data_IF_055580294128
#
_entry.id   IF_055580294128
#
_cell.length_a   1.000
_cell.length_b   1.000
_cell.length_c   1.000
_cell.angle_alpha   90.00
_cell.angle_beta   90.00
_cell.angle_gamma   90.00
#
_symmetry.space_group_name_H-M   'P 1'
#
loop_
_entity.id
_entity.type
_entity.pdbx_description
1 polymer ?
#
# COMPACT_ATOMS: atom_id res chain seq x y z
N UNK A 1 17.45 -12.20 -10.27
CA UNK A 1 16.64 -11.22 -10.09
C UNK A 1 15.66 -11.28 -10.71
N UNK A 2 14.65 -11.92 -9.96
CA UNK A 2 13.08 -11.76 -10.58
C UNK A 2 12.43 -10.39 -10.91
N UNK A 3 11.92 -10.43 -12.31
CA UNK A 3 11.00 -9.18 -12.96
C UNK A 3 10.23 -8.61 -11.84
N UNK A 4 10.60 -7.27 -11.07
CA UNK A 4 9.57 -6.66 -10.92
C UNK A 4 8.76 -5.99 -11.88
N UNK A 5 7.35 -6.18 -11.69
CA UNK A 5 6.28 -5.52 -12.11
C UNK A 5 4.96 -5.55 -11.40
N UNK A 6 4.08 -4.43 -11.73
CA UNK A 6 3.12 -3.75 -11.71
C UNK A 6 1.81 -3.77 -12.13
N UNK A 7 1.06 -4.31 -11.56
CA UNK A 7 -0.66 -4.16 -12.11
C UNK A 7 -1.03 -3.14 -11.91
N UNK A 8 -1.98 -2.09 -12.72
CA UNK A 8 -2.54 -0.92 -12.78
C UNK A 8 -3.42 -1.10 -13.62
N UNK A 9 -4.69 -1.19 -12.77
CA UNK A 9 -5.96 -0.63 -13.42
C UNK A 9 -6.18 0.82 -13.92
N UNK A 10 -6.65 0.70 -15.25
CA UNK A 10 -6.55 2.23 -15.95
C UNK A 10 -7.82 2.25 -14.89
N UNK A 11 -7.50 3.98 -14.96
CA UNK A 11 -8.79 4.50 -14.16
C UNK A 11 -9.70 4.99 -15.33
N UNK A 12 -9.66 5.34 -16.56
CA UNK A 12 -10.48 5.50 -17.41
C UNK A 12 -10.90 4.57 -18.57
N UNK A 13 -10.40 2.99 -18.34
CA UNK A 13 -11.25 2.18 -19.45
C UNK A 13 -11.47 1.10 -18.58
N UNK A 14 -10.83 0.81 -17.44
CA UNK A 14 -10.84 -0.61 -16.76
C UNK A 14 -9.66 -1.76 -16.76
N UNK A 15 -9.35 -1.53 -18.19
CA UNK A 15 -7.80 -1.99 -18.14
C UNK A 15 -6.65 -2.40 -17.54
N UNK A 16 -6.61 -3.91 -17.42
CA UNK A 16 -5.21 -4.16 -15.96
C UNK A 16 -4.34 -4.03 -17.20
N UNK A 17 -3.32 -3.56 -16.38
CA UNK A 17 -1.68 -3.14 -17.42
C UNK A 17 -0.88 -3.74 -16.44
N UNK A 18 -0.07 -4.69 -17.16
CA UNK A 18 1.26 -5.40 -16.41
C UNK A 18 2.23 -4.18 -16.97
N UNK A 19 3.03 -3.96 -16.00
CA UNK A 19 4.24 -2.27 -16.06
C UNK A 19 5.13 -2.69 -15.42
N UNK A 20 6.49 -2.92 -16.17
CA UNK A 20 7.52 -3.30 -16.02
C UNK A 20 7.94 -2.38 -14.95
N UNK A 21 8.91 -2.65 -13.74
CA UNK A 21 9.14 -1.44 -12.91
C UNK A 21 9.92 -0.58 -13.26
N UNK A 22 10.89 -0.89 -14.17
CA UNK A 22 12.03 0.52 -14.38
C UNK A 22 11.34 1.09 -15.88
N UNK A 23 9.70 1.09 -15.58
CA UNK A 23 8.71 1.79 -16.65
C UNK A 23 8.05 2.67 -15.61
N UNK A 24 7.97 2.49 -14.73
CA UNK A 24 7.07 2.93 -13.69
C UNK A 24 6.72 4.30 -13.79
N UNK A 25 8.18 4.97 -14.08
CA UNK A 25 9.12 6.37 -13.69
C UNK A 25 8.47 6.98 -15.03
N UNK A 26 8.23 6.49 -16.47
CA UNK A 26 8.45 6.90 -17.36
C UNK A 26 7.10 7.25 -17.76
N UNK A 27 5.71 7.79 -17.01
CA UNK A 27 4.67 7.59 -16.85
C UNK A 27 3.90 6.77 -18.00
N UNK A 28 3.69 5.73 -17.73
CA UNK A 28 2.55 4.82 -18.44
C UNK A 28 1.41 5.03 -19.06
N UNK A 29 1.47 4.57 -20.43
CA UNK A 29 0.23 4.35 -20.84
C UNK A 29 -0.66 3.10 -20.75
N UNK A 30 -2.10 3.29 -20.48
CA UNK A 30 -2.79 1.98 -20.91
C UNK A 30 -2.64 1.46 -22.17
N UNK A 31 -2.45 0.03 -22.26
CA UNK A 31 -2.10 -0.52 -23.42
C UNK A 31 -3.37 -0.25 -24.27
N UNK A 32 -4.59 -0.26 -23.79
CA UNK A 32 -5.79 -0.23 -24.45
C UNK A 32 -6.31 1.50 -24.84
N UNK A 33 -6.37 2.14 -23.95
CA UNK A 33 -6.92 3.58 -24.39
C UNK A 33 -6.41 4.30 -24.37
N UNK A 34 -4.59 4.23 -24.08
CA UNK A 34 -3.48 5.25 -24.45
C UNK A 34 -3.19 6.44 -23.63
N UNK A 35 -4.57 6.64 -22.67
CA UNK A 35 -4.94 7.34 -21.64
C UNK A 35 -3.02 6.78 -20.77
N UNK A 36 -2.60 8.05 -19.56
CA UNK A 36 -1.89 8.05 -18.73
C UNK A 36 -2.54 6.68 -17.81
N UNK A 37 -1.47 5.86 -17.29
CA UNK A 37 -2.09 5.58 -16.26
C UNK A 37 -1.72 5.89 -14.37
N UNK A 38 -2.70 5.94 -13.83
CA UNK A 38 -2.50 6.80 -12.37
C UNK A 38 -2.03 5.67 -11.21
N UNK A 39 -1.39 5.91 -10.38
CA UNK A 39 -1.15 5.24 -9.29
C UNK A 39 -0.74 5.83 -7.74
N UNK A 40 -0.88 5.51 -6.71
CA UNK A 40 -0.81 6.29 -5.76
C UNK A 40 0.79 6.50 -5.64
N UNK A 41 1.37 7.85 -5.25
CA UNK A 41 2.69 8.15 -5.18
C UNK A 41 2.78 8.57 -3.44
N UNK A 42 1.83 8.14 -2.58
CA UNK A 42 1.77 9.01 -0.85
C UNK A 42 0.73 8.07 -0.56
N UNK A 43 1.40 7.76 0.65
CA UNK A 43 0.06 6.52 1.67
C UNK A 43 -1.31 7.16 1.02
N UNK A 44 -2.59 6.90 1.25
CA UNK A 44 -4.07 6.81 0.90
C UNK A 44 -4.51 6.35 2.55
N UNK A 45 -5.37 7.70 2.72
CA UNK A 45 -6.09 7.34 3.72
C UNK A 45 -7.55 6.32 3.47
N UNK A 46 -7.73 5.72 4.38
CA UNK A 46 -9.06 4.23 3.93
C UNK A 46 -10.05 4.72 4.91
N UNK A 47 -11.28 4.78 4.80
CA UNK A 47 -12.08 4.67 5.60
C UNK A 47 -13.02 3.40 5.85
N UNK A 48 -14.24 3.07 6.75
CA UNK A 48 -14.82 1.84 6.54
C UNK A 48 -15.34 2.13 5.08
N UNK A 49 -15.88 2.67 4.65
CA UNK A 49 -16.28 2.81 3.30
C UNK A 49 -15.50 2.59 1.82
N UNK A 50 -14.32 3.09 1.95
CA UNK A 50 -13.43 2.61 0.95
C UNK A 50 -12.76 1.35 0.91
N UNK A 51 -12.55 1.25 2.52
CA UNK A 51 -11.55 -0.10 2.80
C UNK A 51 -11.32 -1.23 1.66
N UNK A 52 -12.65 -1.43 0.85
CA UNK A 52 -12.75 -2.22 0.33
C UNK A 52 -12.00 -2.24 -1.20
N UNK A 53 -12.81 -0.69 -2.06
CA UNK A 53 -11.88 -0.95 -3.33
C UNK A 53 -10.39 -0.20 -2.90
N UNK A 54 -10.06 0.53 -1.88
CA UNK A 54 -8.57 0.34 -1.79
C UNK A 54 -7.56 -0.15 -1.91
N UNK A 55 -8.35 -1.81 -0.69
CA UNK A 55 -7.14 -2.49 -0.30
C UNK A 55 -7.98 -3.88 -0.77
N UNK A 56 -9.01 -4.59 -0.48
CA UNK A 56 -9.19 -5.77 -1.50
C UNK A 56 -9.32 -5.79 -2.74
N UNK A 57 -9.74 -4.49 -3.61
CA UNK A 57 -10.05 -5.13 -4.80
C UNK A 57 -8.71 -4.78 -5.76
N UNK A 58 -8.09 -3.74 -4.92
CA UNK A 58 -6.34 -3.24 -5.20
C UNK A 58 -5.52 -4.36 -6.27
N UNK A 59 -5.16 -4.13 -7.51
CA UNK A 59 -4.30 -5.94 -8.04
C UNK A 59 -3.14 -5.43 -7.50
N UNK A 60 -2.16 -6.23 -6.93
CA UNK A 60 -1.13 -5.98 -6.71
C UNK A 60 -0.83 -5.91 -5.32
N UNK A 61 0.82 -5.10 -4.52
CA UNK A 61 0.80 -5.07 -3.01
C UNK A 61 0.33 -4.12 -2.47
N UNK A 62 -0.37 -4.04 -1.24
CA UNK A 62 -1.09 -3.21 -0.81
C UNK A 62 -0.60 -3.41 1.15
N UNK A 63 0.16 -2.02 1.45
CA UNK A 63 0.33 -2.25 3.05
C UNK A 63 -0.92 -1.05 3.90
N UNK A 64 -1.32 -1.38 4.74
CA UNK A 64 -2.40 -1.71 5.34
C UNK A 64 -1.75 -0.90 6.82
N UNK A 65 -1.50 0.68 7.01
CA UNK A 65 -0.68 0.67 8.51
C UNK A 65 -2.49 1.02 8.82
N UNK A 66 -2.29 0.44 10.09
CA UNK A 66 -3.58 1.09 11.78
C UNK A 66 -2.85 2.05 12.71
N UNK A 67 -2.71 3.20 12.55
CA UNK A 67 -2.08 4.07 13.12
C UNK A 67 -3.04 4.79 14.10
N UNK A 68 -2.22 5.14 15.02
CA UNK A 68 -3.08 6.48 16.10
C UNK A 68 -2.15 7.70 16.40
N UNK A 69 -2.83 9.22 16.44
CA UNK A 69 -2.31 10.16 16.77
C UNK A 69 -1.78 10.45 17.90
N UNK A 70 -1.79 9.15 18.84
CA UNK A 70 -1.04 9.47 20.11
C UNK A 70 0.22 8.30 20.10
N UNK A 71 0.36 7.65 19.07
CA UNK A 71 1.51 6.97 18.74
C UNK A 71 2.76 7.04 18.46
N UNK A 72 3.62 7.08 19.36
CA UNK A 72 4.80 7.67 19.16
C UNK A 72 5.36 6.81 18.03
N UNK A 73 5.24 5.34 17.76
CA UNK A 73 6.18 4.85 16.84
C UNK A 73 5.50 4.62 15.66
N UNK A 74 4.15 5.05 15.10
CA UNK A 74 3.89 5.22 14.29
C UNK A 74 4.54 6.74 13.83
N UNK A 75 4.62 7.62 14.62
CA UNK A 75 5.25 8.91 13.95
C UNK A 75 6.74 8.57 13.55
N UNK A 76 7.25 7.34 14.13
CA UNK A 76 8.96 7.29 14.40
C UNK A 76 8.61 6.41 12.77
N UNK A 77 7.76 5.82 12.17
CA UNK A 77 7.66 5.25 10.38
C UNK A 77 6.96 6.14 9.45
N UNK A 78 6.58 7.13 9.77
CA UNK A 78 6.04 7.96 8.83
C UNK A 78 6.44 8.36 8.02
N UNK A 79 8.01 8.83 7.74
CA UNK A 79 8.53 9.43 6.94
C UNK A 79 9.32 8.45 5.94
N UNK A 80 9.34 7.29 7.10
CA UNK A 80 9.59 5.77 5.87
C UNK A 80 8.33 5.57 5.03
N UNK A 81 7.26 5.86 5.59
CA UNK A 81 6.06 5.02 4.63
C UNK A 81 5.59 5.89 3.43
N UNK A 82 5.99 7.17 3.28
CA UNK A 82 6.11 8.35 2.98
C UNK A 82 7.16 8.42 1.39
N UNK A 83 8.23 8.05 2.04
CA UNK A 83 9.19 8.10 1.07
C UNK A 83 9.43 6.93 0.21
N UNK A 84 8.63 5.65 0.86
CA UNK A 84 8.64 4.37 -0.30
C UNK A 84 7.68 4.10 -0.82
N UNK A 85 6.30 4.71 -0.31
CA UNK A 85 4.87 4.99 -1.01
C UNK A 85 5.86 5.72 -2.43
N UNK A 86 6.53 6.80 -2.37
CA UNK A 86 6.72 7.28 -3.58
C UNK A 86 8.11 6.57 -4.71
N UNK A 87 9.02 6.06 -4.04
CA UNK A 87 9.66 5.27 -4.29
C UNK A 87 9.29 4.41 -4.95
N UNK A 88 8.63 3.83 -4.37
CA UNK A 88 7.70 2.49 -4.91
C UNK A 88 6.56 1.98 -5.58
N UNK A 89 6.40 3.78 -5.84
CA UNK A 89 5.08 3.72 -6.66
C UNK A 89 4.46 3.08 -7.61
N UNK A 90 3.46 2.40 -7.40
CA UNK A 90 3.22 1.62 -8.58
C UNK A 90 3.79 -0.09 -8.18
N UNK A 91 4.49 -0.34 -7.35
CA UNK A 91 4.51 -1.77 -7.27
C UNK A 91 4.23 -1.99 -5.21
N UNK A 92 3.99 -1.13 -4.58
CA UNK A 92 3.05 -1.27 -3.42
C UNK A 92 2.30 0.12 -3.14
N UNK A 93 1.02 0.06 -2.69
CA UNK A 93 0.20 1.02 -2.25
C UNK A 93 0.04 1.01 -0.39
N UNK A 94 0.61 2.06 0.04
CA UNK A 94 0.68 2.41 1.03
C UNK A 94 -0.94 2.70 1.73
N UNK A 95 -1.68 2.08 2.62
CA UNK A 95 -2.91 2.11 2.70
C UNK A 95 -2.68 2.84 4.68
N UNK A 96 -3.55 3.98 4.76
CA UNK A 96 -3.62 4.30 5.79
C UNK A 96 -4.74 4.47 6.78
N UNK A 97 -5.26 3.87 7.79
CA UNK A 97 -6.54 3.78 8.94
C UNK A 97 -5.86 4.31 10.20
N UNK A 98 -6.76 5.28 10.24
CA UNK A 98 -6.78 6.32 11.61
C UNK A 98 -7.43 5.50 12.15
N UNK A 99 -6.94 4.38 14.06
CA UNK A 99 -7.94 3.91 14.49
C UNK A 99 -9.09 4.56 15.21
N UNK A 100 -8.76 5.70 15.78
CA UNK A 100 -9.75 6.50 16.37
C UNK A 100 -11.07 7.20 15.45
N UNK A 101 -10.82 7.12 14.28
CA UNK A 101 -11.74 7.56 13.25
C UNK A 101 -12.76 6.54 13.02
N UNK A 102 -11.71 5.30 12.25
CA UNK A 102 -12.63 4.06 11.57
C UNK A 102 -12.19 2.70 12.90
N UNK A 103 -12.60 3.36 14.02
CA UNK A 103 -12.86 2.51 14.94
C UNK A 103 -13.96 0.88 14.99
N UNK A 104 -14.74 1.24 13.86
CA UNK A 104 -15.61 0.09 13.56
C UNK A 104 -14.60 -1.02 12.52
N UNK A 105 -13.53 -0.26 12.02
CA UNK A 105 -13.05 -0.96 10.81
C UNK A 105 -11.78 -1.95 12.19
N UNK A 106 -11.07 -0.82 12.56
CA UNK A 106 -10.18 -1.55 13.43
C UNK A 106 -10.69 -2.66 14.32
N UNK A 107 -12.11 -2.43 15.23
CA UNK A 107 -12.51 -4.01 15.36
C UNK A 107 -12.63 -4.94 14.99
N UNK A 108 -12.92 -4.63 13.48
CA UNK A 108 -13.40 -6.37 12.42
C UNK A 108 -11.91 -6.58 13.17
N UNK A 109 -10.75 -5.84 12.33
CA UNK A 109 -9.42 -6.89 12.17
C UNK A 109 -8.93 -6.79 13.44
N UNK A 110 -9.64 -6.41 14.67
CA UNK A 110 -9.15 -6.64 16.32
C UNK A 110 -7.74 -5.99 16.31
N UNK A 111 -7.44 -4.50 16.01
CA UNK A 111 -6.38 -3.89 16.05
C UNK A 111 -6.84 -3.73 17.29
N UNK A 112 -5.38 -3.81 18.27
CA UNK A 112 -4.94 -4.20 19.77
C UNK A 112 -4.04 -3.16 20.09
N UNK A 113 -3.03 -2.97 19.04
CA UNK A 113 -2.01 -1.96 19.39
C UNK A 113 -1.16 -1.48 18.22
N UNK A 114 -0.75 -0.07 18.24
CA UNK A 114 -0.21 0.59 16.84
C UNK A 114 0.95 0.68 16.85
N UNK A 115 1.47 1.12 15.50
CA UNK A 115 1.08 0.75 14.64
C UNK A 115 1.30 -0.82 14.11
N UNK A 116 -0.16 -1.39 13.58
CA UNK A 116 0.14 -2.79 12.93
C UNK A 116 0.14 -2.36 11.33
N UNK A 117 1.13 -3.19 10.98
CA UNK A 117 0.79 -2.96 9.89
C UNK A 117 -0.08 -4.81 9.05
N UNK A 118 -0.46 -4.42 7.77
CA UNK A 118 -0.83 -5.68 7.29
C UNK A 118 -0.74 -5.70 5.79
N UNK A 119 -0.21 -6.75 4.97
CA UNK A 119 0.06 -6.90 3.75
C UNK A 119 -0.62 -7.98 3.17
N UNK A 120 -1.00 -6.95 2.03
CA UNK A 120 -2.32 -7.78 0.91
C UNK A 120 -1.90 -8.05 -0.27
N UNK A 121 -2.13 -9.55 -0.59
CA UNK A 121 -1.76 -9.25 -2.25
C UNK A 121 -2.80 -9.47 -2.78
N UNK A 122 -3.19 -8.89 -3.68
CA UNK A 122 -4.45 -9.15 -5.07
C UNK A 122 -5.84 -9.62 -4.03
N UNK A 123 -5.70 -8.86 -2.81
CA UNK A 123 -6.97 -9.30 -2.06
C UNK A 123 -6.51 -10.40 -0.76
N UNK A 124 -5.64 -11.11 -1.05
CA UNK A 124 -5.49 -11.85 0.35
C UNK A 124 -4.43 -11.28 1.01
N UNK A 125 -4.19 -11.17 2.86
CA UNK A 125 -3.25 -11.25 3.67
C UNK A 125 -2.38 -12.13 3.41
N UNK A 126 -1.16 -11.39 3.34
CA UNK A 126 0.51 -12.46 3.21
C UNK A 126 1.11 -12.10 4.04
N UNK A 127 0.79 -11.33 5.03
CA UNK A 127 1.85 -10.81 6.14
C UNK A 127 1.41 -9.51 7.39
N UNK A 128 1.51 -10.20 8.20
CA UNK A 128 1.24 -8.89 9.11
C UNK A 128 2.76 -8.72 10.30
N UNK A 129 3.24 -7.36 10.74
CA UNK A 129 3.44 -6.65 11.43
C UNK A 129 3.06 -5.97 12.79
N UNK A 130 3.43 -6.03 14.20
CA UNK A 130 2.95 -5.55 15.13
C UNK A 130 4.03 -4.90 15.82
N UNK A 131 3.74 -3.32 15.88
CA UNK A 131 4.52 -2.09 16.31
C UNK A 131 5.53 -2.26 15.04
N UNK A 132 6.57 -1.47 14.82
CA UNK A 132 7.41 -0.52 14.29
C UNK A 132 8.82 -1.05 14.41
N UNK A 133 9.39 -1.48 13.05
CA UNK A 133 10.97 -1.87 13.36
C UNK A 133 11.73 -0.54 13.18
N UNK A 134 12.94 -0.93 12.99
CA UNK A 134 13.97 0.81 13.03
C UNK A 134 13.95 0.23 11.61
N UNK A 135 14.41 1.73 11.35
CA UNK A 135 13.91 2.31 9.74
C UNK A 135 14.62 0.39 8.81
N UNK A 136 15.69 1.13 8.49
CA UNK A 136 16.32 -0.63 7.71
C UNK A 136 15.66 -1.49 7.94
N UNK A 137 15.39 -2.19 8.63
CA UNK A 137 14.29 -3.43 9.07
C UNK A 137 12.70 -3.30 8.29
N UNK A 138 12.72 -1.94 8.60
CA UNK A 138 11.22 -1.88 8.02
C UNK A 138 11.16 -1.60 6.62
N UNK A 139 12.14 -1.30 5.96
CA UNK A 139 12.19 -1.12 4.21
C UNK A 139 12.64 -2.49 3.98
N UNK A 140 13.42 -3.52 5.05
CA UNK A 140 13.18 -4.51 4.28
C UNK A 140 12.36 -5.68 4.06
N UNK A 141 11.51 -5.27 5.22
CA UNK A 141 10.19 -6.22 5.65
C UNK A 141 9.51 -5.45 4.11
N UNK A 142 8.82 -4.12 4.19
CA UNK A 142 8.32 -3.84 2.68
C UNK A 142 8.99 -4.26 1.59
N UNK A 143 10.15 -4.22 1.41
CA UNK A 143 11.06 -4.51 0.45
C UNK A 143 10.80 -6.29 -0.12
N UNK A 144 10.81 -6.98 0.63
CA UNK A 144 10.12 -8.31 0.62
C UNK A 144 8.73 -8.85 0.59
N UNK A 145 7.79 -8.14 0.86
CA UNK A 145 6.47 -8.04 0.72
C UNK A 145 6.23 -7.96 -0.98
N UNK A 146 7.14 -6.51 -1.39
CA UNK A 146 6.69 -6.68 -2.63
C UNK A 146 7.74 -7.50 -3.59
N UNK A 147 8.36 -8.41 -3.34
CA UNK A 147 8.87 -9.42 -4.06
C UNK A 147 8.38 -10.76 -3.94
N UNK A 148 7.38 -11.17 -3.07
CA UNK A 148 6.65 -12.11 -3.17
C UNK A 148 5.59 -12.61 -3.57
#
# INVERSE_FOLDING_TARGET
MADRSAYIRCRSCGTLNHVPAQRLMERPHCGKCKNFLEFPTRPVDATEENFGREVFQWPGVVIVEFWSVRCGACALIQPLLERLAYQKAGLVKIVKVNIEREFSLANRFQIRSTPTLLVYRNGKMIDELYGALPEHEMQAWIEAAINR
#
